data_IF_420364827496
#
_entry.id   IF_420364827496
#
_cell.length_a   1.000
_cell.length_b   1.000
_cell.length_c   1.000
_cell.angle_alpha   90.00
_cell.angle_beta   90.00
_cell.angle_gamma   90.00
#
_symmetry.space_group_name_H-M   'P 1'
#
loop_
_entity.id
_entity.type
_entity.pdbx_description
1 polymer ?
#
# COMPACT_ATOMS: atom_id res chain seq x y z
N UNK A 1 45.39 -4.02 2.70
CA UNK A 1 44.66 -2.71 2.17
C UNK A 1 43.54 -2.79 1.03
N UNK A 2 44.14 -3.44 0.30
CA UNK A 2 43.17 -3.84 -1.06
C UNK A 2 41.66 -4.08 -0.79
N UNK A 3 41.93 -5.11 -0.18
CA UNK A 3 40.63 -6.08 0.04
C UNK A 3 39.70 -5.51 0.74
N UNK A 4 40.28 -4.36 1.67
CA UNK A 4 39.16 -3.92 2.94
C UNK A 4 38.10 -2.75 2.38
N UNK A 5 38.91 -2.36 1.45
CA UNK A 5 38.33 -1.40 0.05
C UNK A 5 37.03 -1.89 -0.74
N UNK A 6 37.52 -3.07 -1.23
CA UNK A 6 36.58 -3.86 -2.02
C UNK A 6 35.59 -4.38 -1.02
N UNK A 7 35.47 -4.90 0.08
CA UNK A 7 34.19 -5.30 1.22
C UNK A 7 33.62 -4.27 1.28
N UNK A 8 34.28 -2.74 1.45
CA UNK A 8 33.25 -1.46 1.95
C UNK A 8 32.51 -1.09 0.63
N UNK A 9 32.81 -0.82 -0.57
CA UNK A 9 32.22 -0.81 -1.59
C UNK A 9 30.96 -1.58 -2.29
N UNK A 10 31.53 -3.23 -1.58
CA UNK A 10 30.44 -4.27 -1.60
C UNK A 10 29.47 -4.00 -0.91
N UNK A 11 29.21 -3.89 -0.11
CA UNK A 11 28.44 -3.72 1.38
C UNK A 11 27.19 -2.00 1.32
N UNK A 12 28.22 -1.63 0.88
CA UNK A 12 27.45 -0.21 0.49
C UNK A 12 26.65 -0.03 -0.48
N UNK A 13 26.47 -0.92 -1.62
CA UNK A 13 25.97 -1.57 -2.79
C UNK A 13 24.85 -1.98 -2.52
N UNK A 14 25.02 -3.54 -1.61
CA UNK A 14 23.66 -4.14 -1.09
C UNK A 14 22.20 -3.18 -0.52
N UNK A 15 23.21 -2.01 0.12
CA UNK A 15 21.87 -1.38 1.28
C UNK A 15 21.27 -0.32 0.55
N UNK A 16 21.02 -0.43 -0.89
CA UNK A 16 20.29 0.61 -1.70
C UNK A 16 18.97 -0.49 -2.57
N UNK A 17 19.05 -1.75 -2.44
CA UNK A 17 17.92 -2.57 -3.38
C UNK A 17 16.93 -2.52 -2.02
N UNK A 18 16.79 -1.98 -1.02
CA UNK A 18 15.76 -2.90 0.10
C UNK A 18 15.01 -1.53 -0.17
N UNK A 19 14.66 -0.62 -1.01
CA UNK A 19 13.63 0.49 -0.74
C UNK A 19 12.65 0.43 -2.18
N UNK A 20 12.54 -1.12 -2.25
CA UNK A 20 11.00 -1.46 -3.22
C UNK A 20 10.18 -1.19 -2.87
N UNK A 21 9.35 0.12 -2.82
CA UNK A 21 8.00 0.63 -2.81
C UNK A 21 7.35 -0.77 -3.24
N UNK A 22 6.69 -1.61 -3.21
CA UNK A 22 5.75 -3.04 -3.79
C UNK A 22 5.14 -1.52 -4.83
N UNK A 23 5.11 -1.98 -6.05
CA UNK A 23 4.29 -1.82 -6.83
C UNK A 23 2.83 -2.37 -6.70
N UNK A 24 2.11 -1.91 -5.56
CA UNK A 24 0.55 -1.94 -5.64
C UNK A 24 -0.16 -1.58 -6.42
N UNK A 25 -0.64 -2.61 -7.22
CA UNK A 25 -1.37 -2.38 -8.62
C UNK A 25 -2.80 -1.55 -7.69
N UNK A 26 -2.85 -1.63 -6.32
CA UNK A 26 -3.93 -0.56 -6.01
C UNK A 26 -3.40 0.57 -5.71
N UNK A 27 -4.29 1.70 -6.31
CA UNK A 27 -4.19 2.81 -5.83
C UNK A 27 -4.91 3.16 -4.32
N UNK A 28 -3.99 3.56 -3.36
CA UNK A 28 -4.15 3.77 -1.65
C UNK A 28 -4.53 5.65 -1.76
N UNK A 29 -5.62 6.11 -1.42
CA UNK A 29 -5.22 7.34 -0.98
C UNK A 29 -6.31 7.97 0.29
N UNK A 30 -6.11 8.54 1.15
CA UNK A 30 -6.90 9.19 2.53
C UNK A 30 -7.66 10.49 2.07
N UNK A 31 -8.73 10.27 2.18
CA UNK A 31 -9.80 11.25 2.51
C UNK A 31 -9.69 12.01 3.34
N UNK A 32 -10.17 13.57 3.30
CA UNK A 32 -10.10 14.74 4.65
C UNK A 32 -11.19 14.05 5.62
N UNK A 33 -12.04 13.28 5.64
CA UNK A 33 -12.93 12.66 6.36
C UNK A 33 -12.45 10.94 7.36
N UNK A 34 -11.30 10.92 7.18
CA UNK A 34 -10.75 9.93 7.83
C UNK A 34 -10.37 8.62 6.91
N UNK A 35 -11.22 8.43 6.30
CA UNK A 35 -11.24 7.03 5.04
C UNK A 35 -10.37 7.33 5.06
N UNK A 36 -9.97 5.74 4.18
CA UNK A 36 -8.82 5.53 2.94
C UNK A 36 -9.69 4.84 1.98
N UNK A 37 -9.31 5.03 0.75
CA UNK A 37 -9.99 5.02 -0.38
C UNK A 37 -8.92 3.93 -0.72
N UNK A 38 -9.02 2.92 -1.35
CA UNK A 38 -8.44 1.96 -2.70
C UNK A 38 -8.86 1.64 -4.23
N UNK A 39 -8.36 1.86 -4.99
CA UNK A 39 -8.87 1.29 -6.39
C UNK A 39 -7.88 0.22 -6.27
N UNK A 40 -8.85 -0.67 -6.91
CA UNK A 40 -8.24 -2.36 -7.22
C UNK A 40 -8.72 -2.43 -9.04
N UNK A 41 -7.54 -3.47 -9.42
CA UNK A 41 -7.56 -3.64 -10.59
C UNK A 41 -8.58 -4.73 -10.84
N UNK A 42 -9.33 -4.82 -12.00
CA UNK A 42 -10.26 -5.79 -12.33
C UNK A 42 -9.82 -7.44 -11.69
N UNK A 43 -8.62 -8.22 -11.32
CA UNK A 43 -8.24 -9.32 -10.81
C UNK A 43 -8.08 -9.27 -9.44
N UNK A 44 -8.28 -8.10 -8.31
CA UNK A 44 -8.07 -8.06 -7.48
C UNK A 44 -9.30 -8.63 -6.35
N UNK A 45 -9.52 -9.42 -5.25
CA UNK A 45 -9.93 -9.51 -4.16
C UNK A 45 -10.27 -8.33 -3.00
N UNK A 46 -11.24 -8.62 -2.79
CA UNK A 46 -11.63 -7.72 -1.97
C UNK A 46 -10.85 -7.63 -0.57
N UNK A 47 -10.20 -8.81 0.12
CA UNK A 47 -9.21 -9.28 0.89
C UNK A 47 -8.09 -8.49 0.60
N UNK A 48 -7.42 -8.28 -0.49
CA UNK A 48 -6.48 -7.87 -1.25
C UNK A 48 -6.45 -5.97 -1.06
N UNK A 49 -7.31 -5.51 -1.45
CA UNK A 49 -7.82 -4.54 -1.47
C UNK A 49 -8.01 -3.63 0.11
N UNK A 50 -8.03 -4.82 1.31
CA UNK A 50 -8.70 -4.52 2.59
C UNK A 50 -7.40 -4.79 3.49
N UNK A 51 -6.28 -5.43 2.74
CA UNK A 51 -5.18 -5.58 3.39
C UNK A 51 -4.36 -4.42 2.91
N UNK A 52 -4.49 -3.58 1.99
CA UNK A 52 -3.79 -2.12 1.42
C UNK A 52 -4.21 -1.12 2.08
N UNK A 53 -5.71 -1.14 2.63
CA UNK A 53 -6.42 -0.70 3.51
C UNK A 53 -5.77 -0.71 4.42
N UNK A 54 -5.55 -1.70 5.09
CA UNK A 54 -4.98 -1.75 6.78
C UNK A 54 -3.45 -1.55 6.57
N UNK A 55 -2.80 -1.37 6.49
CA UNK A 55 -1.14 -0.65 5.96
C UNK A 55 -1.32 0.28 5.88
N UNK A 56 -2.37 1.20 5.31
CA UNK A 56 -1.97 2.84 5.25
C UNK A 56 -3.36 3.09 6.80
N UNK A 57 -3.93 2.33 7.19
CA UNK A 57 -4.79 2.38 8.63
C UNK A 57 -3.57 2.35 9.88
N UNK A 58 -2.99 1.69 9.45
CA UNK A 58 -1.46 1.17 10.70
C UNK A 58 -0.56 2.35 10.53
N UNK A 59 -0.34 3.13 9.44
CA UNK A 59 0.61 4.62 9.11
C UNK A 59 -0.08 5.79 10.28
N UNK A 60 -1.85 4.94 10.56
CA UNK A 60 -2.11 6.37 10.90
C UNK A 60 -2.32 5.98 12.75
N UNK A 61 -1.61 4.92 13.17
CA UNK A 61 -1.95 4.30 14.10
C UNK A 61 -3.15 3.46 14.74
N UNK A 62 -4.15 3.48 13.53
CA UNK A 62 -5.29 2.27 13.54
C UNK A 62 -5.02 1.11 13.15
N UNK A 63 -5.54 0.03 14.01
CA UNK A 63 -5.57 -1.76 14.03
C UNK A 63 -6.19 -2.33 12.47
N UNK A 64 -6.68 -1.86 12.33
CA UNK A 64 -8.07 -1.99 10.83
C UNK A 64 -8.29 -1.40 10.53
N UNK A 65 -9.06 -2.04 9.18
CA UNK A 65 -9.98 -1.13 8.12
C UNK A 65 -11.13 -1.66 7.97
N UNK A 66 -12.49 -1.04 8.40
CA UNK A 66 -13.78 -1.51 7.83
C UNK A 66 -14.38 -1.24 6.44
N UNK A 67 -14.96 -1.88 5.61
CA UNK A 67 -15.71 -0.86 4.24
C UNK A 67 -16.51 -0.18 4.60
N UNK A 68 -16.82 0.81 4.29
CA UNK A 68 -17.75 1.86 4.30
C UNK A 68 -18.88 1.97 2.97
N UNK A 69 -17.76 1.68 1.85
CA UNK A 69 -18.75 1.82 0.78
C UNK A 69 -17.80 1.08 -0.47
N UNK A 70 -18.30 0.32 -1.31
CA UNK A 70 -17.75 0.07 -2.95
C UNK A 70 -18.37 0.84 -4.30
N UNK A 71 -17.73 1.35 -4.41
CA UNK A 71 -18.11 2.17 -5.59
C UNK A 71 -17.55 1.32 -7.23
N UNK A 72 -18.20 1.05 -8.04
CA UNK A 72 -17.54 1.49 -9.28
C UNK A 72 -17.00 2.71 -10.15
N UNK A 73 -15.64 2.50 -10.94
CA UNK A 73 -15.54 3.30 -11.33
C UNK A 73 -15.39 3.66 -12.99
N UNK A 74 -15.79 4.48 -13.99
CA UNK A 74 -15.07 4.94 -14.79
C UNK A 74 -13.96 4.59 -16.26
N UNK A 75 -13.10 4.05 -15.31
CA UNK A 75 -11.81 3.74 -15.63
C UNK A 75 -11.37 2.10 -15.30
N UNK A 76 -11.28 1.66 -16.65
CA UNK A 76 -10.77 0.29 -17.09
C UNK A 76 -9.90 -0.30 -16.07
N UNK A 77 -8.77 0.69 -15.87
CA UNK A 77 -7.62 0.24 -14.95
C UNK A 77 -8.40 -0.33 -13.58
N UNK A 78 -8.99 0.55 -13.01
CA UNK A 78 -9.40 0.53 -11.38
C UNK A 78 -11.00 -0.02 -11.43
N UNK A 79 -12.08 -0.70 -12.19
CA UNK A 79 -13.05 -0.69 -12.17
C UNK A 79 -13.80 -0.84 -10.64
N UNK A 80 -12.90 -0.70 -9.96
CA UNK A 80 -13.75 -0.78 -8.37
C UNK A 80 -13.15 0.19 -7.36
N UNK A 81 -13.74 0.63 -6.90
CA UNK A 81 -12.83 1.36 -5.41
C UNK A 81 -13.48 0.96 -4.33
N UNK A 82 -12.73 1.09 -2.82
CA UNK A 82 -13.35 0.49 -2.19
C UNK A 82 -12.81 1.41 -0.90
N UNK A 83 -13.93 2.23 0.06
CA UNK A 83 -13.79 3.21 1.00
C UNK A 83 -13.86 2.65 1.85
N UNK A 84 -12.47 2.60 2.76
CA UNK A 84 -12.87 1.89 4.01
C UNK A 84 -12.60 3.12 5.45
N UNK A 85 -13.12 3.02 6.42
CA UNK A 85 -12.87 3.27 7.57
C UNK A 85 -11.94 2.62 8.43
N UNK A 86 -11.03 2.94 8.60
CA UNK A 86 -10.13 2.71 9.78
C UNK A 86 -10.42 2.54 11.43
N UNK A 87 -10.27 1.58 11.60
CA UNK A 87 -11.49 0.96 12.82
C UNK A 87 -9.61 0.82 13.92
N UNK A 88 -9.37 0.84 15.16
CA UNK A 88 -8.98 0.95 16.54
C UNK A 88 -9.20 -1.05 17.41
N UNK A 89 -9.66 -1.53 16.74
CA UNK A 89 -10.43 -2.97 17.30
C UNK A 89 -8.97 -3.41 16.58
#
# INVERSE_FOLDING_TARGET
MKNIRSILILSLGMTMLSCGTPQSEFGVYRQSDGTVGVHAPKSAKDTEAQAAAVLECKKLGKQGASIVETRTTVNDRFPMTYIFRCTSF
#
